data_IF_299118134831
#
_entry.id   IF_299118134831
#
_cell.length_a   1.000
_cell.length_b   1.000
_cell.length_c   1.000
_cell.angle_alpha   90.00
_cell.angle_beta   90.00
_cell.angle_gamma   90.00
#
_symmetry.space_group_name_H-M   'P 1'
#
loop_
_entity.id
_entity.type
_entity.pdbx_description
1 polymer ?
#
# COMPACT_ATOMS: atom_id res chain seq x y z
N UNK A 1 -6.65 8.09 5.77
CA UNK A 1 -5.10 8.25 4.86
C UNK A 1 -4.06 9.24 5.41
N UNK A 2 -3.03 9.65 5.61
CA UNK A 2 -1.84 10.99 5.64
C UNK A 2 -1.26 10.60 4.29
N UNK A 3 -0.37 12.15 4.28
CA UNK A 3 0.75 12.32 3.66
C UNK A 3 1.12 13.80 4.70
N UNK A 4 2.51 13.19 5.16
CA UNK A 4 3.49 13.86 5.81
C UNK A 4 4.87 14.41 4.61
N UNK A 5 5.12 15.69 4.90
CA UNK A 5 7.01 15.97 4.41
C UNK A 5 7.96 15.77 5.34
N UNK A 6 8.66 14.86 5.21
CA UNK A 6 10.42 15.21 6.07
C UNK A 6 11.31 15.39 5.11
N UNK A 7 11.96 16.48 5.20
CA UNK A 7 12.85 17.43 4.55
C UNK A 7 12.16 16.95 3.15
N UNK A 8 13.36 15.65 2.32
CA UNK A 8 13.25 15.59 0.79
C UNK A 8 12.27 13.89 0.94
N UNK A 9 11.65 13.23 1.97
CA UNK A 9 10.95 12.37 2.08
C UNK A 9 10.13 12.57 2.07
N UNK A 10 8.62 12.03 1.56
CA UNK A 10 7.41 11.64 1.57
C UNK A 10 6.99 10.29 2.23
N UNK A 11 5.89 10.77 3.34
CA UNK A 11 5.84 9.55 4.76
C UNK A 11 4.13 9.77 4.05
N UNK A 12 3.50 8.40 3.79
CA UNK A 12 2.09 8.25 3.15
C UNK A 12 2.15 6.72 4.03
N UNK A 13 0.41 7.05 4.70
CA UNK A 13 -0.21 6.00 5.57
C UNK A 13 -1.81 5.75 4.77
N UNK A 14 -1.83 4.46 4.37
CA UNK A 14 -3.12 3.99 3.89
C UNK A 14 -3.77 3.08 4.72
N UNK A 15 -5.05 2.58 4.62
CA UNK A 15 -5.09 2.02 5.27
C UNK A 15 -6.10 0.89 4.78
N UNK A 16 -5.95 -0.53 4.76
CA UNK A 16 -6.72 -1.41 3.97
C UNK A 16 -7.64 -1.89 5.11
N UNK A 17 -8.60 -2.50 4.14
CA UNK A 17 -9.70 -3.24 4.65
C UNK A 17 -9.86 -4.51 3.80
N UNK A 18 -9.89 -5.65 4.84
CA UNK A 18 -10.45 -6.72 3.96
C UNK A 18 -11.86 -7.69 4.65
N UNK A 19 -12.23 -8.27 3.75
CA UNK A 19 -13.80 -8.74 4.09
C UNK A 19 -13.22 -10.76 4.68
N UNK A 20 -13.76 -10.97 5.86
CA UNK A 20 -13.09 -11.98 6.23
C UNK A 20 -14.69 -13.01 5.96
N UNK A 21 -14.71 -14.19 5.54
CA UNK A 21 -15.97 -15.10 5.41
C UNK A 21 -16.35 -15.68 6.89
N UNK A 22 -17.63 -15.50 7.52
CA UNK A 22 -17.58 -16.33 8.77
C UNK A 22 -19.14 -16.89 8.23
N UNK A 23 -18.74 -18.11 8.43
CA UNK A 23 -20.36 -19.18 8.61
C UNK A 23 -21.14 -18.93 9.29
N UNK A 24 -21.31 -17.99 10.36
CA UNK A 24 -22.67 -17.50 11.55
C UNK A 24 -22.43 -16.16 11.56
N UNK A 25 -24.03 -15.85 11.15
CA UNK A 25 -24.61 -14.11 11.41
C UNK A 25 -24.46 -13.78 12.70
N UNK A 26 -24.26 -15.03 13.68
CA UNK A 26 -23.87 -14.54 15.06
C UNK A 26 -22.53 -13.85 14.79
N UNK A 27 -21.74 -13.90 14.43
CA UNK A 27 -20.65 -13.24 14.59
C UNK A 27 -20.17 -11.89 13.12
N UNK A 28 -21.42 -11.63 13.04
CA UNK A 28 -22.01 -10.49 11.63
C UNK A 28 -21.16 -9.20 11.84
N UNK A 29 -20.33 -8.99 13.55
CA UNK A 29 -20.26 -7.92 13.74
C UNK A 29 -18.68 -7.51 13.51
N UNK A 30 -17.72 -8.47 13.14
CA UNK A 30 -16.56 -8.31 13.34
C UNK A 30 -16.09 -9.04 11.47
N UNK A 31 -16.71 -8.80 10.42
CA UNK A 31 -16.57 -9.46 9.32
C UNK A 31 -15.41 -8.52 8.52
N UNK A 32 -14.63 -7.87 9.22
CA UNK A 32 -13.50 -7.06 8.16
C UNK A 32 -12.29 -7.20 9.24
N UNK A 33 -11.22 -7.27 8.89
CA UNK A 33 -10.24 -6.75 8.91
C UNK A 33 -9.61 -5.99 8.56
N UNK A 34 -8.85 -5.15 9.30
CA UNK A 34 -7.77 -4.29 8.97
C UNK A 34 -6.48 -4.39 8.92
N UNK A 35 -5.93 -3.29 7.82
CA UNK A 35 -4.35 -3.32 7.75
C UNK A 35 -4.02 -1.92 7.78
N UNK A 36 -2.42 -1.82 7.75
CA UNK A 36 -1.95 -0.55 7.32
C UNK A 36 -0.94 -0.78 6.09
N UNK A 37 -0.52 0.24 5.31
CA UNK A 37 0.68 0.30 4.09
C UNK A 37 1.28 1.48 4.67
N UNK A 38 2.23 1.73 4.95
CA UNK A 38 3.44 2.96 5.71
C UNK A 38 4.40 2.94 4.58
N UNK A 39 4.15 3.88 3.66
CA UNK A 39 5.25 4.14 2.30
C UNK A 39 6.13 5.21 2.39
N UNK A 40 7.56 5.10 2.27
CA UNK A 40 8.73 6.06 2.68
C UNK A 40 8.87 6.12 1.52
N UNK A 41 9.05 7.41 0.89
CA UNK A 41 9.39 7.79 -0.79
C UNK A 41 10.72 8.60 -0.15
N UNK A 42 11.67 8.10 -1.02
CA UNK A 42 13.29 9.29 -0.87
C UNK A 42 13.53 9.53 -2.66
N UNK A 43 14.64 10.31 -2.37
CA UNK A 43 15.01 10.45 -4.49
C UNK A 43 15.15 9.60 -4.72
N UNK A 44 15.59 8.50 -4.23
CA UNK A 44 16.07 6.99 -5.12
C UNK A 44 15.36 5.65 -4.31
N UNK A 45 14.51 5.75 -3.72
CA UNK A 45 14.03 4.92 -2.72
C UNK A 45 12.81 4.73 -2.30
N UNK A 46 12.11 3.58 -2.47
CA UNK A 46 10.54 3.54 -2.01
C UNK A 46 10.86 2.13 -0.65
N UNK A 47 10.36 2.70 0.62
CA UNK A 47 10.09 1.30 1.81
C UNK A 47 8.98 1.90 1.88
N UNK A 48 8.31 0.51 2.08
CA UNK A 48 6.62 -0.03 2.56
C UNK A 48 6.92 -0.78 4.14
N UNK A 49 6.13 -0.47 4.84
CA UNK A 49 5.75 -1.31 6.06
C UNK A 49 4.49 -1.63 6.37
N UNK A 50 3.87 -3.11 6.47
CA UNK A 50 2.77 -3.62 5.74
C UNK A 50 2.43 -4.33 7.32
N UNK A 51 1.06 -3.57 8.39
CA UNK A 51 0.78 -4.46 9.30
C UNK A 51 -0.38 -5.09 8.73
N UNK A 52 -0.86 -6.26 9.11
CA UNK A 52 -1.61 -7.23 8.67
C UNK A 52 -1.80 -7.77 7.34
N UNK A 53 -1.65 -9.63 7.69
CA UNK A 53 -1.82 -10.06 6.42
C UNK A 53 -2.41 -9.83 4.42
N UNK A 54 -3.10 -8.85 4.64
CA UNK A 54 -3.80 -8.74 3.34
C UNK A 54 -3.71 -7.15 3.10
N UNK A 55 -2.82 -7.14 2.32
CA UNK A 55 -2.05 -5.75 1.95
C UNK A 55 -1.48 -5.94 0.69
N UNK A 56 -2.99 -6.73 -0.77
CA UNK A 56 -2.77 -6.64 -1.73
C UNK A 56 -1.94 -6.44 -2.68
N UNK A 57 -0.31 -5.94 -2.46
CA UNK A 57 0.83 -5.70 -3.10
C UNK A 57 1.55 -6.53 -4.28
N UNK A 58 1.05 -7.98 -3.89
CA UNK A 58 1.76 -8.87 -4.84
C UNK A 58 1.50 -8.59 -6.44
N UNK A 59 2.32 -8.52 -7.06
CA UNK A 59 2.63 -8.72 -8.62
C UNK A 59 2.50 -6.69 -8.96
N UNK A 60 2.42 -5.85 -7.85
CA UNK A 60 2.92 -4.43 -8.18
C UNK A 60 4.29 -3.98 -8.96
N UNK A 61 5.25 -4.73 -8.29
CA UNK A 61 6.54 -4.82 -8.78
C UNK A 61 6.48 -4.59 -10.54
N UNK A 62 6.04 -6.29 -10.75
CA UNK A 62 6.15 -7.27 -12.00
C UNK A 62 5.55 -6.06 -12.83
N UNK A 63 4.16 -5.49 -12.45
CA UNK A 63 3.03 -4.44 -13.20
C UNK A 63 4.31 -3.14 -13.69
N UNK A 64 4.77 -2.61 -12.59
CA UNK A 64 5.99 -1.49 -12.80
C UNK A 64 6.91 -1.94 -14.11
N UNK A 65 8.05 -2.75 -13.45
CA UNK A 65 8.72 -3.65 -14.19
C UNK A 65 8.21 -3.80 -16.08
N UNK A 66 7.37 -4.32 -16.00
CA UNK A 66 6.23 -3.97 -17.39
C UNK A 66 6.15 -2.62 -18.38
N UNK A 67 6.44 -1.43 -17.40
CA UNK A 67 6.04 -0.62 -17.92
C UNK A 67 7.28 0.66 -17.79
N UNK A 68 8.04 0.66 -18.50
CA UNK A 68 9.39 1.43 -18.23
C UNK A 68 8.96 2.81 -18.64
N UNK A 69 8.17 3.07 -19.27
CA UNK A 69 7.38 4.57 -18.98
C UNK A 69 6.93 4.81 -17.59
N UNK A 70 6.27 4.41 -17.15
CA UNK A 70 6.09 4.70 -15.55
C UNK A 70 7.28 4.61 -14.48
N UNK A 71 8.39 3.90 -14.79
CA UNK A 71 8.95 3.27 -13.81
C UNK A 71 10.51 4.53 -13.69
N UNK A 72 10.29 5.01 -15.40
CA UNK A 72 11.04 6.59 -15.58
C UNK A 72 10.47 7.49 -14.90
N UNK A 73 9.87 7.60 -14.56
CA UNK A 73 9.31 8.97 -13.62
C UNK A 73 9.87 8.82 -12.13
N UNK A 74 10.62 8.21 -11.82
CA UNK A 74 10.95 7.70 -10.47
C UNK A 74 10.22 6.88 -9.24
N UNK A 75 11.05 7.01 -8.07
CA UNK A 75 10.18 6.20 -6.89
C UNK A 75 8.60 6.72 -6.32
N UNK A 76 8.76 7.93 -7.06
CA UNK A 76 7.00 8.67 -6.55
C UNK A 76 6.13 7.87 -7.48
N UNK A 77 6.09 7.48 -9.07
CA UNK A 77 5.10 6.45 -9.27
C UNK A 77 5.45 4.76 -8.23
N UNK A 78 6.13 4.30 -8.11
CA UNK A 78 5.92 3.29 -7.06
C UNK A 78 4.73 3.86 -5.76
N UNK A 79 5.02 4.93 -4.95
CA UNK A 79 4.00 5.46 -4.37
C UNK A 79 2.77 5.23 -4.64
N UNK A 80 2.57 5.31 -6.33
CA UNK A 80 1.38 5.69 -7.13
C UNK A 80 0.90 4.51 -6.91
N UNK A 81 1.70 3.60 -7.65
CA UNK A 81 1.01 2.22 -7.90
C UNK A 81 1.08 1.41 -7.09
N UNK A 82 1.52 1.78 -5.64
CA UNK A 82 0.68 1.25 -4.62
C UNK A 82 -0.31 1.81 -3.90
N UNK A 83 -0.85 2.89 -4.56
CA UNK A 83 -2.07 3.43 -3.67
C UNK A 83 -3.11 3.03 -4.92
N UNK A 84 -2.62 2.93 -5.95
CA UNK A 84 -3.94 2.36 -7.22
C UNK A 84 -4.01 1.15 -6.89
#
# INVERSE_FOLDING_TARGET
PKLERYDTMLFLVLKTVTYVEHDSMAKAREIVETGEIMIFVGNDYVVTVRHGEHSGLAGVRKRLEASPANLKLGPSSVMYAISD
#
